data_IF_778650252862
#
_entry.id   IF_778650252862
#
_cell.length_a   1.000
_cell.length_b   1.000
_cell.length_c   1.000
_cell.angle_alpha   90.00
_cell.angle_beta   90.00
_cell.angle_gamma   90.00
#
_symmetry.space_group_name_H-M   'P 1'
#
loop_
_entity.id
_entity.type
_entity.pdbx_description
1 polymer ?
#
# COMPACT_ATOMS: atom_id res chain seq x y z
N UNK A 1 -15.50 -7.10 4.50
CA UNK A 1 -14.47 -6.63 3.49
C UNK A 1 -13.71 -7.61 3.85
N UNK A 2 -13.37 -8.06 2.44
CA UNK A 2 -12.89 -9.08 1.32
C UNK A 2 -11.30 -8.40 1.94
N UNK A 3 -11.06 -7.70 1.42
CA UNK A 3 -9.08 -7.23 0.99
C UNK A 3 -8.50 -7.22 2.30
N UNK A 4 -9.48 -6.43 3.49
CA UNK A 4 -8.90 -6.76 4.44
C UNK A 4 -9.03 -8.25 5.41
N UNK A 5 -9.40 -8.66 5.17
CA UNK A 5 -9.14 -9.90 5.80
C UNK A 5 -8.60 -10.64 4.99
N UNK A 6 -8.15 -10.65 3.92
CA UNK A 6 -6.70 -11.13 2.78
C UNK A 6 -5.85 -10.68 3.81
N UNK A 7 -5.37 -9.10 3.89
CA UNK A 7 -4.15 -8.70 4.68
C UNK A 7 -4.00 -9.69 5.46
N UNK A 8 -5.45 -9.56 6.82
CA UNK A 8 -5.01 -10.06 7.71
C UNK A 8 -4.06 -11.59 8.06
N UNK A 9 -5.23 -12.38 6.61
CA UNK A 9 -5.02 -13.69 6.69
C UNK A 9 -3.07 -13.75 5.92
N UNK A 10 -2.97 -13.21 5.64
CA UNK A 10 -1.52 -13.48 4.71
C UNK A 10 -0.30 -12.52 5.44
N UNK A 11 -0.86 -11.45 6.33
CA UNK A 11 0.20 -11.07 7.50
C UNK A 11 0.56 -12.40 8.46
N UNK A 12 -0.71 -12.93 8.73
CA UNK A 12 -0.35 -14.34 9.42
C UNK A 12 0.80 -15.12 8.88
N UNK A 13 0.94 -15.44 7.56
CA UNK A 13 1.83 -16.26 7.07
C UNK A 13 2.84 -15.60 6.58
N UNK A 14 3.23 -14.24 7.22
CA UNK A 14 4.49 -13.86 6.68
C UNK A 14 4.54 -13.57 5.07
N UNK A 15 3.17 -13.43 4.08
CA UNK A 15 3.13 -13.16 3.10
C UNK A 15 2.27 -11.61 3.15
N UNK A 16 3.23 -10.93 1.51
CA UNK A 16 2.96 -9.79 1.28
C UNK A 16 1.13 -9.58 0.45
N UNK A 17 0.58 -8.78 0.36
CA UNK A 17 -0.70 -8.62 0.04
C UNK A 17 -0.69 -7.61 -1.37
N UNK A 18 -0.81 -8.12 -2.24
CA UNK A 18 -1.31 -7.47 -3.64
C UNK A 18 -2.81 -6.96 -3.29
N UNK A 19 -2.98 -5.67 -3.41
CA UNK A 19 -4.71 -5.00 -3.27
C UNK A 19 -4.87 -4.33 -4.96
N UNK A 20 -5.57 -5.29 -5.57
CA UNK A 20 -6.06 -4.33 -6.65
C UNK A 20 -7.18 -3.14 -6.04
N UNK A 21 -7.46 -1.74 -6.78
CA UNK A 21 -8.41 -1.01 -6.51
C UNK A 21 -9.14 -1.15 -7.77
N UNK A 22 -10.26 -0.44 -7.13
CA UNK A 22 -11.60 -0.45 -8.20
C UNK A 22 -11.54 0.13 -9.60
N UNK A 23 -12.09 -0.19 -10.36
CA UNK A 23 -11.92 0.30 -11.92
C UNK A 23 -13.41 0.10 -12.04
N UNK A 24 -13.63 1.35 -12.96
CA UNK A 24 -14.96 1.46 -13.78
C UNK A 24 -14.78 2.20 -14.86
N UNK A 25 -14.11 1.63 -15.65
CA UNK A 25 -13.87 2.15 -17.06
C UNK A 25 -14.75 3.00 -18.21
N UNK A 26 -15.80 2.10 -18.31
CA UNK A 26 -17.03 2.76 -18.73
C UNK A 26 -17.38 4.23 -17.73
N UNK A 27 -17.21 4.19 -16.92
CA UNK A 27 -17.84 5.88 -16.35
C UNK A 27 -16.55 6.74 -16.35
N UNK A 28 -14.70 6.08 -16.34
CA UNK A 28 -13.82 6.71 -16.34
C UNK A 28 -14.04 7.28 -14.58
N UNK A 29 -14.05 6.24 -14.30
CA UNK A 29 -13.91 6.16 -12.51
C UNK A 29 -13.14 5.19 -11.97
N UNK A 30 -11.77 5.65 -11.95
CA UNK A 30 -10.66 4.94 -11.50
C UNK A 30 -10.35 4.84 -9.54
N UNK A 31 -10.23 3.92 -8.64
CA UNK A 31 -10.28 4.26 -7.17
C UNK A 31 -8.31 4.88 -7.12
N UNK A 32 -8.15 5.85 -6.82
CA UNK A 32 -7.10 5.90 -6.53
C UNK A 32 -6.55 5.30 -4.93
N UNK A 33 -4.79 4.95 -4.94
CA UNK A 33 -4.59 4.65 -4.01
C UNK A 33 -4.24 5.17 -2.80
N UNK A 34 -4.83 6.86 -2.13
CA UNK A 34 -5.72 7.25 -1.20
C UNK A 34 -6.73 7.15 -1.19
N UNK A 35 -7.69 6.57 -1.71
CA UNK A 35 -8.97 6.39 -1.36
C UNK A 35 -9.18 5.00 -1.03
N UNK A 36 -8.28 4.26 -1.54
CA UNK A 36 -7.52 2.03 -0.97
C UNK A 36 -7.45 2.44 0.23
N UNK A 37 -6.38 2.79 0.29
CA UNK A 37 -5.30 3.21 2.10
C UNK A 37 -6.71 4.08 2.89
N UNK A 38 -7.58 5.01 2.40
CA UNK A 38 -8.73 5.60 3.62
C UNK A 38 -9.83 4.53 3.80
N UNK A 39 -9.78 3.60 2.99
CA UNK A 39 -10.95 2.57 2.93
C UNK A 39 -10.50 1.96 3.83
N UNK A 40 -9.46 1.43 4.08
CA UNK A 40 -8.71 0.03 4.68
C UNK A 40 -8.56 0.90 6.07
N UNK A 41 -8.14 1.95 6.02
CA UNK A 41 -8.42 2.30 7.68
C UNK A 41 -9.70 2.93 8.48
N UNK A 42 -10.76 2.83 7.53
CA UNK A 42 -12.26 2.91 8.15
C UNK A 42 -12.24 1.31 8.41
N UNK A 43 -11.80 0.29 7.54
CA UNK A 43 -12.27 -1.11 7.86
C UNK A 43 -11.61 -1.95 9.54
N UNK A 44 -10.14 -0.77 9.66
CA UNK A 44 -9.78 -0.99 10.84
C UNK A 44 -10.21 -0.45 11.59
N UNK A 45 -11.01 0.67 11.72
CA UNK A 45 -11.66 1.62 12.83
C UNK A 45 -13.12 0.84 13.00
N UNK A 46 -13.79 0.01 12.34
CA UNK A 46 -14.78 -0.44 12.72
C UNK A 46 -14.85 -1.77 12.92
N UNK A 47 -13.49 -2.58 12.87
CA UNK A 47 -13.09 -3.76 13.20
C UNK A 47 -12.55 -4.10 14.42
N UNK A 48 -11.48 -3.41 14.69
CA UNK A 48 -10.55 -3.16 15.73
C UNK A 48 -9.94 -4.12 16.05
N UNK A 49 -9.43 -4.49 14.67
CA UNK A 49 -8.26 -6.09 14.77
C UNK A 49 -6.86 -5.52 15.05
N UNK A 50 -6.79 -4.54 14.95
CA UNK A 50 -5.20 -3.56 14.49
C UNK A 50 -4.39 -4.24 13.83
N UNK A 51 -4.71 -4.76 12.64
CA UNK A 51 -4.14 -5.12 11.35
C UNK A 51 -3.44 -3.77 10.71
N UNK A 52 -3.65 -3.02 10.27
CA UNK A 52 -3.42 -1.84 9.68
C UNK A 52 -3.65 -0.30 10.20
N UNK A 53 -2.48 0.47 10.41
CA UNK A 53 -2.66 1.73 11.11
C UNK A 53 -2.06 3.04 10.21
N UNK A 54 -2.08 3.98 11.24
CA UNK A 54 -1.89 5.10 10.18
C UNK A 54 -0.05 4.93 10.06
N UNK A 55 0.28 4.17 10.78
CA UNK A 55 2.01 4.08 10.81
C UNK A 55 2.72 2.96 10.04
N UNK A 56 1.90 2.11 9.54
CA UNK A 56 1.78 0.72 8.87
C UNK A 56 2.45 1.29 7.44
N UNK A 57 3.61 0.51 7.17
CA UNK A 57 4.24 0.42 5.89
C UNK A 57 3.24 0.16 4.73
N UNK A 58 3.00 0.86 3.26
CA UNK A 58 2.40 0.56 2.53
C UNK A 58 3.21 0.79 1.11
N UNK A 59 3.02 -0.05 0.34
CA UNK A 59 3.60 0.39 -1.09
C UNK A 59 2.98 1.76 -2.24
N UNK A 60 2.64 1.97 -2.52
CA UNK A 60 2.05 2.85 -3.59
C UNK A 60 2.65 1.94 -5.25
N UNK A 61 1.75 1.53 -5.90
CA UNK A 61 2.22 1.49 -7.42
C UNK A 61 1.48 2.41 -7.99
N UNK A 62 1.92 2.60 -9.62
CA UNK A 62 0.81 3.43 -10.32
C UNK A 62 1.57 3.37 -11.60
N UNK A 63 0.70 3.46 -12.73
CA UNK A 63 0.76 3.08 -13.80
C UNK A 63 2.27 2.46 -14.03
N UNK A 64 2.31 0.95 -13.79
CA UNK A 64 2.87 -0.14 -13.82
C UNK A 64 2.76 -0.20 -15.51
N UNK A 65 3.94 -0.94 -16.12
CA UNK A 65 4.13 -1.26 -17.30
C UNK A 65 4.25 -0.01 -18.00
N UNK A 66 3.76 1.40 -18.03
CA UNK A 66 3.85 2.69 -18.42
C UNK A 66 5.18 2.59 -18.36
N UNK A 67 5.70 4.01 -19.80
CA UNK A 67 7.66 4.98 -20.05
C UNK A 67 7.44 5.19 -18.40
N UNK A 68 6.52 5.79 -17.49
CA UNK A 68 6.61 6.24 -16.17
C UNK A 68 6.00 5.85 -15.27
N UNK A 69 6.28 4.59 -14.63
CA UNK A 69 5.47 3.89 -13.44
C UNK A 69 6.25 4.69 -12.35
N UNK A 70 5.56 4.69 -11.28
CA UNK A 70 5.51 5.34 -9.79
C UNK A 70 5.49 4.21 -9.41
N UNK A 71 6.60 3.92 -8.28
CA UNK A 71 6.44 3.22 -7.09
C UNK A 71 7.09 3.92 -5.86
N UNK A 72 5.98 4.00 -4.55
CA UNK A 72 6.01 4.70 -3.46
C UNK A 72 5.92 3.95 -2.33
N UNK A 73 6.61 3.62 -1.56
CA UNK A 73 6.69 3.14 0.27
C UNK A 73 6.75 4.35 1.28
N UNK A 74 5.99 4.46 1.70
CA UNK A 74 5.85 4.81 3.26
C UNK A 74 4.70 4.82 4.45
N UNK A 75 5.44 5.15 5.40
CA UNK A 75 3.67 4.99 6.74
C UNK A 75 2.37 5.53 5.85
N UNK A 76 1.57 4.95 5.83
CA UNK A 76 -0.03 5.02 5.52
C UNK A 76 -0.31 6.66 5.42
N UNK A 77 0.09 7.28 7.11
CA UNK A 77 -0.18 8.62 7.22
C UNK A 77 0.46 9.56 6.24
N UNK A 78 1.37 9.75 5.45
CA UNK A 78 2.26 10.44 4.77
C UNK A 78 1.05 9.69 3.09
N UNK A 79 1.50 8.69 2.87
CA UNK A 79 0.91 8.07 1.68
C UNK A 79 -0.73 8.65 1.10
N UNK A 80 -2.07 8.48 2.72
CA UNK A 80 -3.15 9.10 2.18
C UNK A 80 -3.26 10.40 1.48
N UNK A 81 -2.21 11.27 1.59
CA UNK A 81 -2.57 13.10 1.71
C UNK A 81 -1.15 13.44 0.57
N UNK A 82 -0.57 12.15 -0.34
CA UNK A 82 0.31 12.56 -1.17
C UNK A 82 0.06 12.15 -2.74
N UNK A 83 0.21 13.15 -3.85
CA UNK A 83 -0.14 12.93 -5.16
C UNK A 83 0.88 11.91 -5.78
N UNK A 84 -0.32 10.85 -6.64
CA UNK A 84 0.88 10.01 -7.47
C UNK A 84 0.44 9.94 -8.48
N UNK A 85 -0.18 10.92 -9.29
CA UNK A 85 -0.43 10.80 -10.09
C UNK A 85 -2.03 10.06 -11.38
N UNK A 86 -1.80 10.45 -12.25
CA UNK A 86 -3.03 9.46 -13.15
C UNK A 86 -2.85 7.87 -12.70
N UNK A 87 -3.93 7.29 -13.29
CA UNK A 87 -4.34 5.68 -12.64
C UNK A 87 -3.35 5.08 -14.18
N UNK A 88 -3.15 3.39 -13.90
CA UNK A 88 -4.02 2.77 -13.03
C UNK A 88 -3.26 2.67 -11.50
N UNK A 89 -3.58 2.72 -10.13
CA UNK A 89 -3.15 2.51 -8.98
C UNK A 89 -3.50 0.95 -8.36
N UNK A 90 -2.31 0.63 -8.12
CA UNK A 90 -2.25 -0.46 -6.79
C UNK A 90 -1.79 -0.54 -5.60
N UNK A 91 -2.48 -0.82 -4.07
CA UNK A 91 -1.40 -1.07 -3.29
C UNK A 91 -0.90 -2.13 -2.67
N UNK A 92 0.15 -2.61 -2.30
CA UNK A 92 0.40 -3.63 -1.15
C UNK A 92 1.19 -3.27 0.09
N UNK A 93 0.62 -4.20 0.82
CA UNK A 93 0.56 -4.03 1.99
C UNK A 93 1.75 -5.63 2.43
N UNK A 94 2.81 -5.23 2.92
CA UNK A 94 4.26 -5.49 2.85
C UNK A 94 4.01 -6.99 4.11
N UNK A 95 4.34 -7.74 4.11
CA UNK A 95 4.70 -8.89 5.30
C UNK A 95 6.25 -8.23 5.89
N UNK A 96 7.04 -8.98 6.74
CA UNK A 96 8.20 -9.00 7.04
C UNK A 96 8.91 -8.82 5.58
N UNK A 97 9.96 -7.31 5.63
CA UNK A 97 10.52 -7.28 4.52
C UNK A 97 12.05 -8.37 4.87
N UNK A 98 12.44 -8.61 3.83
CA UNK A 98 13.75 -8.84 3.57
C UNK A 98 15.13 -7.56 3.37
N UNK A 99 16.33 -7.57 4.14
CA UNK A 99 16.92 -6.62 3.89
C UNK A 99 17.37 -5.93 2.35
N UNK A 100 16.89 -7.09 1.49
CA UNK A 100 17.24 -6.50 0.01
C UNK A 100 15.85 -5.50 -0.63
N UNK A 101 14.75 -6.28 0.22
CA UNK A 101 13.52 -5.38 -0.05
C UNK A 101 13.47 -4.34 0.15
N UNK A 102 14.16 -4.03 1.65
CA UNK A 102 14.22 -2.89 2.55
C UNK A 102 14.74 -1.94 1.90
N UNK A 103 15.92 -2.44 1.33
CA UNK A 103 17.28 -1.20 0.27
C UNK A 103 15.96 -0.67 -0.47
N UNK A 104 15.45 -2.08 -1.73
CA UNK A 104 15.08 -1.67 -3.10
C UNK A 104 14.15 -0.49 -2.58
N UNK A 105 13.07 -0.70 -1.46
CA UNK A 105 11.58 0.43 -1.29
C UNK A 105 12.60 2.04 -1.07
N UNK A 106 13.67 1.98 -0.07
CA UNK A 106 14.50 3.30 0.16
C UNK A 106 14.86 3.65 -1.06
N UNK A 107 15.72 2.98 -1.77
CA UNK A 107 16.19 3.26 -2.75
C UNK A 107 15.42 4.08 -4.38
N UNK A 108 14.45 3.01 -4.51
CA UNK A 108 13.37 3.40 -5.38
C UNK A 108 12.02 3.68 -5.21
N UNK A 109 11.60 2.95 -4.31
CA UNK A 109 10.56 3.32 -3.38
C UNK A 109 10.14 4.70 -2.65
N UNK A 110 11.63 5.45 -2.34
CA UNK A 110 11.35 6.17 -1.06
C UNK A 110 11.49 6.14 -0.19
N UNK A 111 11.29 5.28 0.40
CA UNK A 111 10.84 4.41 1.64
C UNK A 111 11.92 5.08 2.61
N UNK A 112 10.88 5.52 4.17
CA UNK A 112 11.70 6.03 5.44
C UNK A 112 12.71 5.02 5.78
N UNK A 113 14.05 5.46 5.85
CA UNK A 113 15.31 4.71 5.76
C UNK A 113 15.24 3.57 7.09
N UNK A 114 14.51 3.96 8.01
CA UNK A 114 13.97 3.10 9.53
C UNK A 114 13.58 1.77 8.86
N UNK A 115 12.89 1.42 7.49
CA UNK A 115 12.46 0.38 7.36
C UNK A 115 13.54 -1.18 7.36
N UNK A 116 14.83 -0.28 7.32
CA UNK A 116 16.10 -1.51 7.22
C UNK A 116 16.01 -2.15 8.36
N UNK A 117 15.69 -1.36 9.46
CA UNK A 117 15.59 -1.91 11.16
C UNK A 117 14.27 -2.44 11.70
N UNK A 118 13.42 -2.73 10.54
CA UNK A 118 12.30 -3.49 10.65
C UNK A 118 11.91 -2.49 11.83
N UNK A 119 11.35 -1.08 11.99
CA UNK A 119 11.00 0.05 13.06
C UNK A 119 9.47 0.58 12.16
N UNK A 120 9.26 0.40 11.39
CA UNK A 120 7.41 0.36 10.89
C UNK A 120 6.78 -0.69 10.64
#
# INVERSE_FOLDING_TARGET
HSPYLTIKNNLKYDAHTLILLDIKAEENKYMNANQGLKYLLKVEEERKENIISLDSLAVVLARVGSSNPLIRADRIKKLIVEDFGGPLHCLIIPSKLHFLEAEYLIEIGRAPPEILEGRI
#
